data_IF_059241945115
#
_entry.id   IF_059241945115
#
_cell.length_a   1.000
_cell.length_b   1.000
_cell.length_c   1.000
_cell.angle_alpha   90.00
_cell.angle_beta   90.00
_cell.angle_gamma   90.00
#
_symmetry.space_group_name_H-M   'P 1'
#
loop_
_entity.id
_entity.type
_entity.pdbx_description
1 polymer ?
#
# COMPACT_ATOMS: atom_id res chain seq x y z
N UNK A 1 -24.33 10.57 -15.56
CA UNK A 1 -23.88 12.09 -15.44
C UNK A 1 -22.53 12.17 -14.94
N UNK A 2 -21.82 11.44 -13.64
CA UNK A 2 -20.24 11.23 -13.54
C UNK A 2 -19.50 11.29 -15.09
N UNK A 3 -19.66 9.82 -15.68
CA UNK A 3 -19.13 9.38 -16.79
C UNK A 3 -19.22 10.71 -17.82
N UNK A 4 -20.43 11.59 -18.15
CA UNK A 4 -20.61 12.72 -19.13
C UNK A 4 -19.50 13.94 -18.59
N UNK A 5 -19.44 14.04 -17.19
CA UNK A 5 -18.86 15.32 -16.44
C UNK A 5 -17.19 15.15 -16.72
N UNK A 6 -16.72 13.96 -17.13
CA UNK A 6 -15.46 13.40 -17.01
C UNK A 6 -14.96 13.45 -18.74
N UNK A 7 -16.01 12.71 -19.55
CA UNK A 7 -16.07 13.18 -20.89
C UNK A 7 -15.92 14.34 -21.59
N UNK A 8 -16.76 15.76 -20.76
CA UNK A 8 -16.40 17.04 -20.68
C UNK A 8 -15.05 17.58 -20.77
N UNK A 9 -14.77 17.29 -19.77
CA UNK A 9 -13.61 17.60 -19.19
C UNK A 9 -12.39 17.36 -19.70
N UNK A 10 -12.54 16.28 -20.79
CA UNK A 10 -11.65 15.71 -21.78
C UNK A 10 -11.57 16.04 -23.59
N UNK A 11 -12.55 16.33 -23.84
CA UNK A 11 -13.07 17.15 -24.98
C UNK A 11 -12.37 18.42 -24.92
N UNK A 12 -12.15 18.86 -26.40
CA UNK A 12 -11.29 19.98 -27.08
C UNK A 12 -12.67 21.09 -27.44
N UNK A 13 -12.51 22.08 -27.50
CA UNK A 13 -13.59 23.28 -27.73
C UNK A 13 -13.59 22.57 -29.35
N UNK A 14 -13.01 21.98 -30.08
CA UNK A 14 -13.68 22.13 -31.53
C UNK A 14 -14.77 21.00 -31.66
N UNK A 15 -15.06 20.24 -30.43
CA UNK A 15 -15.60 18.84 -30.07
C UNK A 15 -16.90 19.19 -29.18
N UNK A 16 -16.74 20.35 -28.66
CA UNK A 16 -17.69 20.91 -27.84
C UNK A 16 -19.41 21.04 -28.36
N UNK A 17 -19.51 21.35 -29.73
CA UNK A 17 -20.60 21.78 -30.14
C UNK A 17 -21.06 20.04 -30.78
N UNK A 18 -20.48 19.34 -30.98
CA UNK A 18 -20.69 18.16 -31.64
C UNK A 18 -21.26 16.78 -29.74
N UNK A 19 -20.25 17.22 -28.40
CA UNK A 19 -20.98 16.60 -27.75
C UNK A 19 -21.92 17.27 -26.98
N UNK A 20 -22.41 18.17 -27.08
CA UNK A 20 -23.70 19.59 -26.55
C UNK A 20 -25.22 18.10 -26.95
N UNK A 21 -24.89 17.58 -28.60
CA UNK A 21 -26.03 16.62 -28.43
C UNK A 21 -26.22 15.69 -27.46
N UNK A 22 -24.76 15.23 -27.06
CA UNK A 22 -24.28 13.68 -25.89
C UNK A 22 -25.29 13.99 -24.55
N UNK A 23 -24.81 15.53 -24.47
CA UNK A 23 -25.84 16.02 -23.06
C UNK A 23 -26.78 16.31 -23.06
N UNK A 24 -27.43 17.01 -24.12
CA UNK A 24 -28.31 17.37 -24.46
C UNK A 24 -29.85 16.06 -24.33
N UNK A 25 -29.61 15.00 -24.99
CA UNK A 25 -29.85 14.07 -24.75
C UNK A 25 -29.57 13.48 -23.34
N UNK A 26 -28.54 13.39 -22.60
CA UNK A 26 -28.08 12.86 -21.40
C UNK A 26 -28.97 13.35 -20.71
N UNK A 27 -29.01 15.06 -20.35
CA UNK A 27 -30.00 15.39 -19.58
C UNK A 27 -31.44 15.27 -19.71
N UNK A 28 -31.96 14.43 -20.67
CA UNK A 28 -33.26 14.19 -20.30
C UNK A 28 -33.39 12.67 -20.12
N UNK A 29 -32.76 11.93 -19.78
CA UNK A 29 -32.22 11.25 -19.20
C UNK A 29 -32.80 10.69 -17.85
N UNK A 30 -31.69 11.90 -17.85
CA UNK A 30 -31.50 12.45 -16.19
C UNK A 30 -32.74 13.00 -14.92
N UNK A 31 -33.38 13.73 -16.31
CA UNK A 31 -34.71 14.64 -15.81
C UNK A 31 -36.27 13.06 -15.35
N UNK A 32 -36.43 12.28 -16.28
CA UNK A 32 -37.27 11.50 -16.42
C UNK A 32 -37.12 10.50 -15.56
N UNK A 33 -36.01 10.66 -14.26
CA UNK A 33 -35.93 9.70 -13.31
C UNK A 33 -36.30 9.99 -11.86
N UNK A 34 -36.92 11.49 -11.48
CA UNK A 34 -37.62 11.62 -10.55
C UNK A 34 -39.18 10.73 -10.87
N UNK A 35 -39.34 10.05 -9.54
CA UNK A 35 -40.22 9.21 -10.01
C UNK A 35 -41.83 9.64 -9.79
N UNK A 36 -42.45 9.77 -11.11
CA UNK A 36 -43.91 10.05 -11.35
C UNK A 36 -45.01 9.96 -9.72
N UNK A 37 -44.71 8.89 -9.03
CA UNK A 37 -45.39 8.40 -8.05
C UNK A 37 -45.26 9.39 -6.63
N UNK A 38 -44.25 10.93 -6.64
CA UNK A 38 -43.96 11.60 -6.18
C UNK A 38 -45.58 12.69 -5.95
N UNK A 39 -46.07 12.61 -7.00
CA UNK A 39 -47.36 13.36 -7.59
C UNK A 39 -48.85 12.08 -7.05
N UNK A 40 -48.74 11.53 -7.12
CA UNK A 40 -49.90 10.81 -7.20
C UNK A 40 -50.07 11.08 -5.28
N UNK A 41 -48.83 10.78 -4.44
CA UNK A 41 -49.05 10.29 -2.90
C UNK A 41 -49.60 11.79 -2.74
N UNK A 42 -49.52 12.82 -3.44
CA UNK A 42 -50.20 14.25 -2.94
C UNK A 42 -51.95 14.36 -2.89
N UNK A 43 -52.29 13.78 -4.10
CA UNK A 43 -53.74 13.55 -4.09
C UNK A 43 -54.53 12.70 -3.53
N UNK A 44 -53.59 12.13 -2.36
CA UNK A 44 -54.31 10.64 -2.04
C UNK A 44 -54.99 11.98 -0.63
N UNK A 45 -54.59 12.58 -0.22
CA UNK A 45 -55.13 13.38 0.92
C UNK A 45 -56.33 14.03 0.88
N UNK A 46 -56.79 14.51 -0.25
CA UNK A 46 -58.44 15.03 0.31
C UNK A 46 -59.63 13.89 -0.15
N UNK A 47 -60.00 13.82 0.97
CA UNK A 47 -61.08 12.50 1.22
C UNK A 47 -62.16 12.79 0.45
N UNK A 48 -62.88 11.62 -0.51
CA UNK A 48 -64.06 11.85 -0.67
C UNK A 48 -64.44 10.46 -0.63
N UNK A 49 -65.76 9.97 -0.93
CA UNK A 49 -66.14 8.33 -0.37
C UNK A 49 -65.76 7.10 -1.00
N UNK A 50 -65.83 5.50 -0.21
CA UNK A 50 -65.42 4.48 -0.26
C UNK A 50 -65.49 3.79 -1.36
N UNK A 51 -66.95 3.79 -1.37
CA UNK A 51 -67.26 3.00 -3.01
C UNK A 51 -67.30 3.61 -4.20
N UNK A 52 -66.84 5.00 -5.04
CA UNK A 52 -65.83 5.32 -5.86
C UNK A 52 -64.41 5.13 -5.53
N UNK A 53 -64.15 4.93 -4.84
CA UNK A 53 -62.32 4.36 -4.44
C UNK A 53 -61.88 3.18 -5.18
N UNK A 54 -63.38 2.42 -4.95
CA UNK A 54 -62.12 1.04 -5.81
C UNK A 54 -62.59 0.49 -7.00
N UNK A 55 -63.51 1.58 -7.69
CA UNK A 55 -63.55 1.47 -9.20
C UNK A 55 -62.42 2.71 -10.14
N UNK A 56 -62.21 3.88 -9.05
CA UNK A 56 -61.18 4.57 -9.24
C UNK A 56 -59.72 3.84 -9.08
N UNK A 57 -59.72 3.07 -8.32
CA UNK A 57 -58.57 2.20 -7.78
C UNK A 57 -58.40 1.10 -8.74
N UNK A 58 -58.89 0.90 -9.50
CA UNK A 58 -58.72 -0.27 -10.82
C UNK A 58 -58.22 0.60 -11.74
N UNK A 59 -59.56 1.80 -12.23
CA UNK A 59 -58.82 2.26 -13.46
C UNK A 59 -57.72 2.76 -13.26
N UNK A 60 -57.17 3.08 -12.17
CA UNK A 60 -56.25 4.84 -11.72
C UNK A 60 -54.79 3.27 -11.54
N UNK A 61 -55.10 2.12 -10.81
CA UNK A 61 -53.66 1.20 -10.88
C UNK A 61 -53.52 0.80 -12.28
N UNK A 62 -54.57 0.70 -13.43
CA UNK A 62 -54.15 0.32 -14.77
C UNK A 62 -53.70 1.28 -15.56
N UNK A 63 -53.76 2.81 -15.08
CA UNK A 63 -53.63 3.77 -15.59
C UNK A 63 -52.25 4.37 -15.29
N UNK A 64 -51.81 3.73 -13.81
CA UNK A 64 -50.16 4.06 -13.00
C UNK A 64 -49.39 2.86 -13.56
N UNK A 65 -50.05 1.80 -14.12
CA UNK A 65 -49.29 0.67 -14.71
C UNK A 65 -48.96 1.07 -15.72
N UNK A 66 -49.88 1.44 -16.79
CA UNK A 66 -49.61 2.08 -18.20
C UNK A 66 -48.46 3.00 -18.80
N UNK A 67 -48.64 4.15 -17.25
CA UNK A 67 -47.85 5.50 -17.46
C UNK A 67 -46.31 4.31 -16.97
N UNK A 68 -46.15 3.35 -16.03
CA UNK A 68 -44.92 2.96 -15.02
C UNK A 68 -44.08 2.04 -17.02
N UNK A 69 -44.80 1.67 -17.72
CA UNK A 69 -44.62 0.92 -18.59
C UNK A 69 -44.36 2.00 -19.81
N UNK A 70 -45.17 2.94 -19.76
CA UNK A 70 -44.43 4.16 -20.72
C UNK A 70 -43.34 4.80 -20.65
N UNK A 71 -43.41 5.31 -19.77
CA UNK A 71 -42.55 5.84 -18.87
C UNK A 71 -41.19 4.84 -19.15
N UNK A 72 -40.86 3.32 -18.73
CA UNK A 72 -40.07 2.63 -19.27
C UNK A 72 -39.88 2.33 -20.95
N UNK A 73 -40.64 2.72 -21.48
CA UNK A 73 -40.79 2.06 -22.97
C UNK A 73 -39.96 3.48 -23.48
N UNK A 74 -40.15 4.69 -23.06
CA UNK A 74 -39.51 6.28 -23.21
C UNK A 74 -38.15 6.24 -22.76
N UNK A 75 -37.74 5.26 -21.56
CA UNK A 75 -36.08 5.68 -20.77
C UNK A 75 -35.91 4.77 -21.89
N UNK A 76 -36.14 3.33 -22.43
CA UNK A 76 -35.27 2.52 -23.19
C UNK A 76 -35.28 3.36 -24.28
N UNK A 77 -36.15 4.15 -25.24
CA UNK A 77 -35.87 4.97 -26.44
C UNK A 77 -35.04 5.99 -26.35
N UNK A 78 -34.76 6.66 -25.09
CA UNK A 78 -34.00 7.75 -24.65
C UNK A 78 -32.27 7.41 -24.90
N UNK A 79 -32.29 6.19 -23.96
CA UNK A 79 -31.04 5.37 -24.08
C UNK A 79 -30.47 4.66 -25.17
N UNK A 80 -31.59 4.31 -26.08
CA UNK A 80 -30.98 4.19 -27.09
C UNK A 80 -30.84 5.04 -28.15
N UNK A 81 -30.89 6.25 -27.96
CA UNK A 81 -31.07 7.50 -29.06
C UNK A 81 -29.78 8.52 -28.13
N UNK A 82 -29.46 8.16 -27.07
CA UNK A 82 -28.33 8.77 -26.53
C UNK A 82 -27.05 7.64 -26.84
N UNK A 83 -27.05 6.43 -26.70
CA UNK A 83 -26.15 5.36 -27.61
C UNK A 83 -25.38 6.06 -28.49
N UNK A 84 -26.48 5.79 -29.56
CA UNK A 84 -26.55 6.52 -30.74
C UNK A 84 -25.68 7.33 -31.44
N UNK A 85 -25.93 8.75 -30.20
CA UNK A 85 -25.46 9.80 -30.66
C UNK A 85 -24.21 9.67 -29.81
N UNK A 86 -24.05 9.08 -28.83
CA UNK A 86 -22.41 8.91 -28.19
C UNK A 86 -21.49 8.23 -29.63
N UNK A 87 -22.33 7.06 -29.68
CA UNK A 87 -21.55 6.47 -30.78
C UNK A 87 -20.89 7.36 -32.03
N UNK A 88 -21.76 8.10 -32.80
CA UNK A 88 -21.56 9.08 -34.02
C UNK A 88 -20.36 9.71 -33.34
N UNK A 89 -20.25 10.27 -31.84
CA UNK A 89 -19.32 11.48 -31.55
C UNK A 89 -18.59 10.60 -31.71
N UNK A 90 -18.22 9.92 -30.96
CA UNK A 90 -16.60 9.32 -31.08
C UNK A 90 -16.23 8.71 -31.98
N UNK A 91 -16.99 7.75 -33.30
CA UNK A 91 -16.50 8.09 -34.53
C UNK A 91 -16.20 9.49 -35.63
N UNK A 92 -16.65 9.94 -35.29
CA UNK A 92 -16.80 11.61 -35.98
C UNK A 92 -15.64 12.09 -35.27
N UNK A 93 -15.59 12.42 -34.13
CA UNK A 93 -14.44 13.24 -33.22
C UNK A 93 -13.16 12.73 -32.51
N UNK A 94 -13.33 11.09 -32.49
CA UNK A 94 -11.89 10.36 -31.74
C UNK A 94 -10.83 10.09 -32.70
N UNK A 95 -10.40 10.23 -33.25
CA UNK A 95 -9.58 10.22 -34.80
C UNK A 95 -9.42 8.53 -34.86
N UNK A 96 -10.51 7.88 -35.32
CA UNK A 96 -10.40 6.50 -34.82
C UNK A 96 -9.65 5.79 -33.72
N UNK A 97 -9.87 6.26 -32.71
CA UNK A 97 -9.14 5.50 -31.70
C UNK A 97 -10.37 5.30 -30.52
N UNK A 98 -9.84 4.16 -29.71
CA UNK A 98 -10.64 4.20 -28.75
C UNK A 98 -10.56 4.99 -27.55
N UNK A 99 -11.68 5.74 -26.93
CA UNK A 99 -12.43 6.36 -25.93
C UNK A 99 -12.31 5.25 -24.13
N UNK A 100 -11.33 5.06 -23.95
CA UNK A 100 -10.55 4.52 -22.44
C UNK A 100 -10.98 4.90 -21.51
N UNK A 101 -11.67 4.30 -20.72
CA UNK A 101 -12.43 4.52 -19.23
C UNK A 101 -11.26 3.60 -18.39
N UNK A 102 -10.62 4.40 -17.51
CA UNK A 102 -9.96 3.59 -16.08
C UNK A 102 -10.57 3.83 -14.82
N UNK A 103 -11.21 2.80 -14.55
CA UNK A 103 -12.56 2.63 -13.17
C UNK A 103 -11.13 1.54 -12.13
N UNK A 104 -10.84 2.60 -11.46
CA UNK A 104 -10.06 2.20 -10.18
C UNK A 104 -10.62 1.76 -9.02
N UNK A 105 -10.02 1.24 -7.87
CA UNK A 105 -10.72 0.83 -6.42
C UNK A 105 -12.26 0.49 -6.41
N UNK A 106 -12.79 -0.02 -7.64
CA UNK A 106 -14.39 -0.69 -7.33
C UNK A 106 -14.43 -1.22 -6.52
N UNK A 107 -13.77 -2.23 -6.21
CA UNK A 107 -13.65 -3.31 -4.91
C UNK A 107 -13.09 -2.70 -3.44
N UNK A 108 -12.85 -1.49 -3.24
CA UNK A 108 -13.34 -0.70 -2.08
C UNK A 108 -14.35 0.03 -1.67
N UNK A 109 -15.77 0.41 -2.48
CA UNK A 109 -16.62 0.65 -2.98
C UNK A 109 -17.27 -0.22 -1.49
N UNK A 110 -18.34 1.19 -1.29
CA UNK A 110 -19.48 0.08 -0.46
C UNK A 110 -20.23 -0.98 -1.32
N UNK A 111 -20.56 -2.08 -1.22
CA UNK A 111 -20.95 -3.40 -1.68
C UNK A 111 -22.18 -2.98 -2.49
N UNK A 112 -23.14 -1.88 -2.33
CA UNK A 112 -24.23 -1.45 -2.99
C UNK A 112 -24.06 -0.50 -4.33
N UNK A 113 -22.81 0.31 -4.00
CA UNK A 113 -22.21 1.41 -4.90
C UNK A 113 -21.29 0.91 -5.88
N UNK A 114 -20.35 -0.12 -5.18
CA UNK A 114 -19.91 -1.21 -6.57
C UNK A 114 -20.67 -1.79 -7.79
N UNK A 115 -21.95 -2.44 -7.27
CA UNK A 115 -22.61 -3.29 -8.23
C UNK A 115 -23.63 -2.12 -9.09
N UNK A 116 -23.62 -1.35 -8.36
CA UNK A 116 -24.52 -0.23 -9.02
C UNK A 116 -23.82 0.46 -10.29
N UNK A 117 -22.30 0.81 -9.77
CA UNK A 117 -21.49 1.10 -10.76
C UNK A 117 -21.32 0.83 -12.03
N UNK A 118 -21.15 -1.08 -11.40
CA UNK A 118 -20.87 -1.74 -12.55
C UNK A 118 -22.09 -2.53 -13.27
N UNK A 119 -23.56 -2.16 -12.97
CA UNK A 119 -24.99 -1.73 -13.47
C UNK A 119 -24.93 -1.10 -14.13
N UNK A 120 -24.75 0.45 -13.86
CA UNK A 120 -24.63 1.41 -14.67
C UNK A 120 -23.91 0.85 -16.23
N UNK A 121 -22.45 1.00 -16.00
CA UNK A 121 -21.03 1.15 -16.54
C UNK A 121 -21.24 0.11 -17.94
N UNK A 122 -22.22 -0.92 -17.72
CA UNK A 122 -22.71 -2.36 -18.82
C UNK A 122 -23.71 -1.43 -19.75
N UNK A 123 -24.09 -0.81 -19.40
CA UNK A 123 -25.01 0.18 -20.85
C UNK A 123 -23.36 0.24 -22.04
N UNK A 124 -22.62 0.96 -21.27
CA UNK A 124 -21.72 1.75 -22.62
C UNK A 124 -20.66 0.90 -22.97
N UNK A 125 -20.75 -1.07 -22.39
CA UNK A 125 -19.91 -1.41 -23.14
C UNK A 125 -19.90 -1.75 -24.40
N UNK A 126 -21.82 -2.03 -25.02
CA UNK A 126 -21.84 -2.21 -26.02
C UNK A 126 -21.31 -1.74 -27.51
N UNK A 127 -20.90 -0.24 -27.14
CA UNK A 127 -20.65 1.04 -27.44
C UNK A 127 -20.04 1.06 -28.52
N UNK A 128 -18.76 0.68 -29.73
CA UNK A 128 -17.94 0.39 -30.77
C UNK A 128 -17.29 1.85 -30.44
N UNK A 129 -15.80 1.81 -30.09
CA UNK A 129 -15.15 1.93 -30.11
C UNK A 129 -14.43 2.78 -28.45
N UNK A 130 -15.27 2.57 -27.40
CA UNK A 130 -15.52 2.53 -26.17
C UNK A 130 -14.88 1.08 -25.59
N UNK A 131 -13.89 1.55 -24.78
CA UNK A 131 -12.75 0.58 -23.59
C UNK A 131 -13.11 1.01 -22.05
N UNK A 132 -13.61 -0.18 -21.19
CA UNK A 132 -13.00 -0.46 -19.91
C UNK A 132 -12.47 -0.83 -19.58
N UNK A 133 -11.38 -0.24 -18.52
CA UNK A 133 -10.58 -0.71 -17.94
C UNK A 133 -10.69 -0.57 -16.50
N UNK A 134 -10.79 -1.87 -15.90
CA UNK A 134 -11.35 -1.58 -14.17
C UNK A 134 -9.93 -2.65 -13.71
N UNK A 135 -9.46 -1.92 -12.97
CA UNK A 135 -8.23 -1.99 -11.70
C UNK A 135 -8.97 -2.41 -10.54
N UNK A 136 -8.92 -3.84 -10.33
CA UNK A 136 -9.90 -4.44 -9.06
C UNK A 136 -8.70 -5.52 -8.14
N UNK A 137 -9.18 -5.74 -7.01
CA UNK A 137 -9.25 -6.90 -6.54
C UNK A 137 -10.13 -7.75 -6.95
N UNK A 138 -9.91 -9.02 -7.46
CA UNK A 138 -11.58 -9.77 -8.02
C UNK A 138 -12.16 -10.06 -6.77
N UNK A 139 -11.23 -11.00 -5.88
CA UNK A 139 -11.84 -11.63 -4.80
C UNK A 139 -12.68 -10.18 -3.77
N UNK A 140 -11.96 -9.39 -3.68
CA UNK A 140 -12.48 -8.54 -2.48
C UNK A 140 -13.80 -7.45 -3.15
N UNK A 141 -14.01 -7.66 -4.55
CA UNK A 141 -15.13 -7.59 -5.23
C UNK A 141 -16.41 -8.34 -5.10
N UNK A 142 -15.89 -9.57 -5.65
CA UNK A 142 -16.36 -10.95 -5.11
C UNK A 142 -17.28 -10.83 -4.09
N UNK A 143 -16.58 -10.70 -2.83
CA UNK A 143 -16.87 -10.21 -1.73
C UNK A 143 -18.00 -9.40 -1.21
N UNK A 144 -18.04 -8.44 -1.92
CA UNK A 144 -18.31 -7.37 -2.20
C UNK A 144 -20.14 -7.65 -2.70
N UNK A 145 -19.84 -7.76 -3.90
CA UNK A 145 -20.77 -8.71 -4.76
C UNK A 145 -21.47 -9.40 -3.36
N UNK A 146 -21.17 -10.39 -2.86
CA UNK A 146 -21.77 -11.30 -2.05
C UNK A 146 -22.38 -10.33 -0.95
N UNK A 147 -22.02 -9.79 -0.17
CA UNK A 147 -22.72 -8.50 0.94
C UNK A 147 -23.87 -7.32 0.22
N UNK A 148 -23.48 -7.33 -0.88
CA UNK A 148 -24.86 -6.35 -1.36
C UNK A 148 -26.01 -7.28 -1.70
N UNK A 149 -26.09 -8.61 -1.82
CA UNK A 149 -27.35 -9.72 -1.75
C UNK A 149 -27.48 -10.17 -0.95
N UNK A 150 -26.33 -10.30 -0.01
CA UNK A 150 -26.44 -11.14 1.23
C UNK A 150 -26.72 -12.66 1.15
N UNK A 151 -25.68 -13.05 0.72
CA UNK A 151 -25.54 -14.52 0.23
C UNK A 151 -24.40 -15.11 -0.59
N UNK A 152 -23.70 -15.65 0.46
CA UNK A 152 -22.82 -16.63 0.06
C UNK A 152 -22.75 -17.58 -1.13
N UNK A 153 -23.88 -18.17 -1.18
CA UNK A 153 -24.18 -18.78 -2.42
C UNK A 153 -24.06 -18.17 -3.90
N UNK A 154 -24.30 -16.90 -3.57
CA UNK A 154 -23.92 -16.16 -4.92
C UNK A 154 -23.33 -16.62 -5.67
N UNK A 155 -22.55 -16.94 -6.78
CA UNK A 155 -21.35 -17.51 -7.18
C UNK A 155 -21.44 -15.94 -8.50
N UNK A 156 -20.71 -15.32 -7.53
CA UNK A 156 -20.07 -13.86 -7.86
C UNK A 156 -19.07 -13.59 -9.21
N UNK A 157 -17.88 -14.67 -9.13
CA UNK A 157 -17.28 -14.54 -10.42
C UNK A 157 -18.10 -14.97 -11.50
N UNK A 158 -18.75 -15.72 -11.90
CA UNK A 158 -20.44 -15.78 -12.81
C UNK A 158 -20.78 -13.96 -13.24
N UNK A 159 -21.21 -13.66 -11.66
CA UNK A 159 -21.57 -11.94 -11.97
C UNK A 159 -20.74 -11.24 -12.75
N UNK A 160 -19.72 -11.44 -12.24
CA UNK A 160 -18.68 -10.44 -12.90
C UNK A 160 -18.31 -10.74 -14.25
N UNK A 161 -18.12 -12.22 -14.96
CA UNK A 161 -18.50 -12.16 -16.25
C UNK A 161 -19.29 -11.81 -16.66
N UNK A 162 -20.21 -11.12 -16.33
CA UNK A 162 -21.12 -10.17 -17.57
C UNK A 162 -20.77 -8.70 -18.01
N UNK A 163 -19.77 -8.37 -16.92
CA UNK A 163 -18.96 -7.03 -17.61
C UNK A 163 -17.60 -7.19 -17.80
N UNK A 164 -16.89 -8.39 -17.43
CA UNK A 164 -15.56 -8.33 -17.78
C UNK A 164 -15.64 -9.19 -19.18
N UNK A 165 -15.21 -8.69 -20.27
CA UNK A 165 -15.11 -9.74 -21.57
C UNK A 165 -13.63 -10.10 -21.63
N UNK A 166 -12.35 -9.51 -20.88
CA UNK A 166 -10.77 -10.09 -20.99
C UNK A 166 -10.56 -9.80 -19.45
N UNK A 167 -9.52 -10.80 -19.20
CA UNK A 167 -9.30 -10.50 -17.69
C UNK A 167 -7.67 -10.98 -17.95
N UNK A 168 -6.50 -9.23 -17.47
CA UNK A 168 -5.05 -9.35 -17.25
C UNK A 168 -4.89 -9.41 -15.24
N UNK A 169 -4.05 -10.35 -15.50
CA UNK A 169 -3.55 -10.39 -13.57
C UNK A 169 -1.94 -10.41 -14.30
N UNK A 170 -2.01 -8.99 -13.37
CA UNK A 170 -0.46 -8.53 -13.55
C UNK A 170 0.28 -9.52 -12.63
N UNK A 171 1.57 -9.88 -13.42
CA UNK A 171 2.45 -10.64 -12.84
C UNK A 171 3.02 -10.00 -11.23
N UNK A 172 3.09 -10.65 -10.60
CA UNK A 172 4.63 -10.44 -8.94
C UNK A 172 5.78 -9.94 -9.57
N UNK A 173 5.93 -8.68 -8.73
CA UNK A 173 7.15 -8.17 -9.14
C UNK A 173 8.16 -8.88 -8.55
N UNK A 174 9.57 -9.30 -8.98
CA UNK A 174 10.81 -10.12 -9.08
C UNK A 174 10.71 -8.68 -7.36
N UNK A 175 11.07 -9.89 -6.37
CA UNK A 175 11.12 -9.04 -5.03
C UNK A 175 12.93 -8.14 -5.08
N UNK A 176 13.80 -8.97 -5.26
CA UNK A 176 14.94 -7.82 -5.58
C UNK A 176 14.85 -6.78 -5.95
N UNK A 177 14.47 -6.90 -7.33
CA UNK A 177 14.12 -6.10 -8.30
C UNK A 177 13.12 -4.95 -7.83
N UNK A 178 12.04 -5.25 -6.91
CA UNK A 178 11.15 -4.52 -6.25
C UNK A 178 11.98 -3.58 -4.95
N UNK A 179 12.94 -4.30 -4.06
CA UNK A 179 14.03 -4.20 -2.92
C UNK A 179 14.45 -2.47 -3.84
N UNK A 180 15.48 -2.88 -4.71
CA UNK A 180 16.38 -2.21 -5.20
C UNK A 180 16.09 -0.65 -5.61
N UNK A 181 14.25 -0.89 -6.30
CA UNK A 181 13.55 0.17 -6.72
C UNK A 181 13.40 1.20 -5.60
N UNK A 182 12.62 0.43 -4.70
CA UNK A 182 12.55 1.20 -3.31
C UNK A 182 13.94 1.60 -2.97
N UNK A 183 14.94 1.35 -2.81
CA UNK A 183 16.58 1.47 -2.46
C UNK A 183 16.51 2.93 -3.39
N UNK A 184 16.48 3.06 -4.72
CA UNK A 184 16.97 4.34 -5.20
C UNK A 184 15.55 5.35 -5.16
N UNK A 185 13.96 5.00 -5.06
CA UNK A 185 13.09 5.89 -4.96
C UNK A 185 13.20 6.48 -3.50
N UNK A 186 13.89 5.72 -2.52
CA UNK A 186 13.78 6.65 -0.97
C UNK A 186 15.27 7.14 -1.17
N UNK A 187 16.05 7.27 -1.64
CA UNK A 187 17.38 7.82 -2.09
C UNK A 187 18.40 7.30 -1.18
N UNK A 188 18.42 6.28 -0.73
CA UNK A 188 19.43 5.57 0.57
C UNK A 188 20.51 5.96 -0.21
N UNK A 189 20.77 5.81 -1.35
CA UNK A 189 22.73 6.33 -1.53
C UNK A 189 22.97 7.78 -1.35
N UNK A 190 21.87 8.65 -0.77
CA UNK A 190 22.21 10.29 -0.12
C UNK A 190 22.47 10.19 0.98
N UNK A 191 22.49 8.95 1.94
CA UNK A 191 22.92 8.61 3.25
C UNK A 191 24.16 7.89 3.34
N UNK A 192 24.28 7.21 2.53
CA UNK A 192 25.72 5.99 2.32
C UNK A 192 26.83 7.05 1.73
N UNK A 193 26.64 7.45 0.72
CA UNK A 193 27.43 8.46 0.00
C UNK A 193 27.97 9.78 0.39
N UNK A 194 27.67 10.10 1.74
CA UNK A 194 27.96 11.28 2.47
C UNK A 194 29.25 11.12 2.73
N UNK A 195 29.96 12.23 2.52
CA UNK A 195 31.46 12.69 2.80
C UNK A 195 32.28 11.70 3.61
N UNK A 196 31.65 11.84 4.92
CA UNK A 196 31.35 11.40 6.26
C UNK A 196 32.05 10.02 6.63
N UNK A 197 30.97 9.80 5.46
CA UNK A 197 30.88 7.93 5.57
C UNK A 197 31.93 7.76 4.46
N UNK A 198 32.23 7.72 3.40
CA UNK A 198 32.69 7.25 2.60
C UNK A 198 34.87 7.38 2.81
N UNK A 199 34.94 8.24 3.80
CA UNK A 199 36.78 8.19 4.44
C UNK A 199 36.76 7.35 4.87
N UNK A 200 35.41 6.46 5.69
CA UNK A 200 36.29 5.27 6.25
C UNK A 200 36.18 3.75 5.45
N UNK A 201 36.57 3.08 5.29
CA UNK A 201 37.05 1.63 5.33
C UNK A 201 36.03 1.03 5.26
N UNK A 202 35.76 0.72 6.78
CA UNK A 202 34.57 0.20 7.52
C UNK A 202 32.99 0.11 6.57
N UNK A 203 33.01 1.41 6.17
CA UNK A 203 31.42 1.89 5.55
C UNK A 203 31.57 1.58 3.78
N UNK A 204 32.49 1.64 3.23
CA UNK A 204 32.46 1.28 1.94
C UNK A 204 31.63 0.64 1.60
N UNK A 205 30.79 -0.80 1.88
CA UNK A 205 30.15 -1.49 0.67
C UNK A 205 28.85 -1.69 2.17
N UNK A 206 28.51 -0.43 3.00
CA UNK A 206 27.19 -0.34 4.05
C UNK A 206 26.10 -0.27 3.27
N UNK A 207 26.00 0.89 2.02
CA UNK A 207 24.78 0.98 1.23
C UNK A 207 24.76 -0.78 0.57
N UNK A 208 25.15 -1.27 0.03
CA UNK A 208 25.11 -2.95 -0.38
C UNK A 208 25.01 -4.12 0.28
N UNK A 209 25.65 -4.13 1.94
CA UNK A 209 24.96 -4.60 2.48
C UNK A 209 23.99 -4.08 3.42
N UNK A 210 23.41 -3.01 3.33
CA UNK A 210 21.89 -2.68 3.76
C UNK A 210 20.26 -3.17 2.99
N UNK A 211 20.63 -2.97 1.23
CA UNK A 211 20.23 -3.35 0.01
C UNK A 211 20.08 -4.61 0.61
N UNK A 212 20.90 -5.85 0.37
CA UNK A 212 21.06 -6.91 0.90
C UNK A 212 20.34 -7.19 1.91
N UNK A 213 20.18 -6.78 3.30
CA UNK A 213 19.36 -6.89 4.34
C UNK A 213 17.79 -6.94 3.94
N UNK A 214 17.48 -5.71 3.17
CA UNK A 214 15.98 -5.52 3.11
C UNK A 214 15.53 -6.84 1.81
N UNK A 215 16.81 -6.85 1.43
CA UNK A 215 15.87 -8.18 0.33
C UNK A 215 16.30 -9.38 1.30
N UNK A 216 16.95 -10.16 2.14
CA UNK A 216 16.64 -10.89 2.67
C UNK A 216 15.78 -11.22 3.99
N UNK A 217 15.21 -9.42 4.46
CA UNK A 217 14.25 -9.99 5.11
C UNK A 217 12.89 -10.22 4.32
N UNK A 218 12.80 -9.49 3.67
CA UNK A 218 11.57 -9.37 2.44
C UNK A 218 11.18 -11.05 2.65
N UNK A 219 12.48 -11.76 1.70
CA UNK A 219 12.13 -13.02 1.52
C UNK A 219 12.09 -14.25 2.82
N UNK A 220 12.79 -13.92 3.54
CA UNK A 220 13.08 -14.69 4.70
C UNK A 220 11.36 -14.75 5.55
N UNK A 221 10.52 -13.71 5.61
CA UNK A 221 9.77 -13.40 6.32
C UNK A 221 8.74 -13.18 5.22
N UNK A 222 8.56 -13.76 4.32
CA UNK A 222 7.43 -13.07 3.07
C UNK A 222 6.74 -11.74 3.02
N UNK A 223 7.55 -10.91 3.04
CA UNK A 223 6.72 -9.59 3.26
C UNK A 223 6.23 -9.04 1.88
N UNK A 224 4.56 -8.60 2.24
CA UNK A 224 4.17 -7.73 1.20
C UNK A 224 4.97 -6.95 0.46
N UNK A 225 4.87 -6.48 -0.65
CA UNK A 225 4.99 -5.11 -1.22
C UNK A 225 4.95 -3.72 -0.15
N UNK A 226 3.56 -3.86 0.08
CA UNK A 226 3.53 -2.71 0.92
C UNK A 226 4.35 -2.52 2.44
N UNK A 227 4.41 -4.21 2.88
CA UNK A 227 5.22 -4.15 3.97
C UNK A 227 6.52 -3.87 4.04
N UNK A 228 7.12 -3.79 2.80
CA UNK A 228 8.61 -3.94 1.91
C UNK A 228 8.38 -2.02 2.26
N UNK A 229 7.83 -1.65 1.09
CA UNK A 229 8.16 -0.28 0.98
C UNK A 229 7.64 0.46 2.20
N UNK A 230 7.05 0.12 3.08
CA UNK A 230 6.40 0.71 4.57
C UNK A 230 8.06 1.19 5.61
N UNK A 231 8.37 -0.47 5.38
CA UNK A 231 9.96 -0.83 6.17
C UNK A 231 10.59 0.13 5.83
N UNK A 232 11.53 0.37 4.38
CA UNK A 232 11.94 1.34 4.20
C UNK A 232 11.55 2.57 4.43
N UNK A 233 10.31 3.13 3.89
CA UNK A 233 9.96 4.31 4.51
C UNK A 233 10.21 4.82 5.53
N UNK A 234 9.90 3.96 6.53
CA UNK A 234 10.10 4.12 8.05
C UNK A 234 11.55 4.50 8.36
N UNK A 235 12.14 3.29 7.82
CA UNK A 235 14.31 3.37 7.73
C UNK A 235 14.69 4.77 7.00
N UNK A 236 14.16 4.90 6.30
CA UNK A 236 14.60 6.66 5.74
C UNK A 236 14.13 7.61 6.21
N UNK A 237 13.40 7.46 6.80
CA UNK A 237 12.99 8.69 7.62
C UNK A 237 13.89 9.20 9.13
N UNK A 238 13.88 7.28 9.88
CA UNK A 238 15.04 7.77 10.75
C UNK A 238 16.39 7.73 10.13
N UNK A 239 16.77 7.88 9.35
CA UNK A 239 17.96 7.76 9.08
C UNK A 239 18.46 9.28 8.22
N UNK A 240 17.15 10.46 8.03
CA UNK A 240 17.14 11.54 7.98
C UNK A 240 17.21 12.51 9.34
N UNK A 241 16.36 11.85 10.17
CA UNK A 241 15.97 12.63 11.56
C UNK A 241 17.14 12.73 12.23
N UNK A 242 18.07 12.20 11.98
CA UNK A 242 19.05 12.08 13.11
C UNK A 242 20.54 12.41 12.29
N UNK A 243 20.94 14.01 12.81
CA UNK A 243 22.38 14.70 12.81
C UNK A 243 23.09 14.12 12.59
N UNK A 244 23.32 13.20 13.09
CA UNK A 244 24.79 11.98 12.58
C UNK A 244 24.96 11.53 11.63
N UNK A 245 26.30 11.84 10.64
CA UNK A 245 26.77 11.49 10.11
C UNK A 245 26.88 9.52 9.93
N UNK A 246 27.20 9.21 11.53
CA UNK A 246 27.66 8.14 11.81
C UNK A 246 26.72 7.18 12.06
N UNK A 247 25.60 7.01 11.36
CA UNK A 247 24.39 5.85 11.90
C UNK A 247 25.01 4.44 12.05
N UNK A 248 24.16 3.76 12.37
CA UNK A 248 24.08 2.26 12.27
C UNK A 248 22.28 1.82 11.47
N UNK A 249 22.62 1.89 10.26
CA UNK A 249 21.54 1.55 8.94
C UNK A 249 21.15 0.24 9.78
N UNK A 250 22.00 -0.84 9.50
CA UNK A 250 21.41 -2.66 9.44
C UNK A 250 20.94 -2.59 10.98
N UNK A 251 21.71 -2.33 12.02
CA UNK A 251 20.51 -2.61 13.19
C UNK A 251 19.02 -1.57 13.32
N UNK A 252 19.09 -0.45 12.44
CA UNK A 252 17.74 0.45 12.40
C UNK A 252 17.34 -0.36 11.55
N UNK A 253 17.44 -0.80 10.76
CA UNK A 253 16.65 -1.82 10.02
C UNK A 253 15.91 -2.79 10.55
N UNK A 254 16.94 -3.35 11.58
CA UNK A 254 16.58 -4.44 12.17
C UNK A 254 15.53 -4.21 13.45
N UNK A 255 16.15 -3.30 14.02
CA UNK A 255 15.25 -2.44 15.29
C UNK A 255 13.36 -2.21 14.86
N UNK A 256 13.46 -1.12 13.39
CA UNK A 256 12.50 -1.11 12.84
C UNK A 256 11.53 -2.66 12.84
N UNK A 257 12.07 -3.22 12.10
CA UNK A 257 11.43 -4.47 11.69
C UNK A 257 11.24 -4.97 12.61
N UNK A 258 11.70 -5.44 14.05
CA UNK A 258 10.99 -5.98 15.00
C UNK A 258 9.80 -5.18 15.51
N UNK A 259 9.98 -3.60 15.39
CA UNK A 259 9.03 -2.72 15.97
C UNK A 259 7.79 -2.98 15.07
N UNK A 260 7.77 -3.34 14.10
CA UNK A 260 6.64 -3.35 13.43
C UNK A 260 6.13 -4.99 12.63
N UNK A 261 6.88 -6.10 13.48
CA UNK A 261 6.65 -7.38 12.71
C UNK A 261 6.58 -8.51 14.45
N UNK A 262 7.47 -8.01 15.21
CA UNK A 262 8.03 -8.18 16.54
C UNK A 262 7.73 -7.19 17.93
N UNK A 263 6.71 -6.68 17.94
CA UNK A 263 6.96 -5.57 18.81
C UNK A 263 7.47 -6.14 20.11
N UNK A 264 6.82 -6.77 20.67
CA UNK A 264 7.23 -7.44 22.57
C UNK A 264 9.06 -8.00 22.30
N UNK A 265 9.31 -8.10 20.98
CA UNK A 265 10.90 -8.64 21.13
C UNK A 265 12.00 -7.18 21.40
N UNK A 266 11.25 -6.33 20.32
CA UNK A 266 11.79 -4.78 20.39
C UNK A 266 11.69 -4.45 21.55
N UNK A 267 10.72 -4.05 22.40
CA UNK A 267 10.49 -3.72 23.73
C UNK A 267 11.59 -4.36 24.58
N UNK A 268 11.43 -5.50 24.60
CA UNK A 268 12.52 -6.54 25.43
C UNK A 268 14.05 -5.95 25.26
N UNK A 269 14.60 -5.65 24.17
CA UNK A 269 15.31 -5.47 23.54
C UNK A 269 15.84 -3.67 24.21
N UNK A 270 14.74 -2.87 23.66
CA UNK A 270 14.85 -1.52 23.95
C UNK A 270 15.07 -1.24 25.57
N UNK A 271 14.46 -2.05 26.58
CA UNK A 271 14.14 -1.87 27.84
C UNK A 271 15.27 -2.33 28.52
N UNK A 272 15.85 -2.79 27.93
CA UNK A 272 17.60 -3.81 28.61
C UNK A 272 17.29 -4.86 28.87
N UNK A 273 16.45 -5.66 29.11
CA UNK A 273 15.75 -6.97 29.23
C UNK A 273 16.77 -8.13 29.36
N UNK A 274 17.92 -8.41 28.80
CA UNK A 274 18.84 -9.04 28.27
C UNK A 274 20.30 -8.74 29.09
N UNK A 275 20.68 -9.79 29.30
CA UNK A 275 22.36 -9.78 29.66
C UNK A 275 22.96 -9.93 27.88
N UNK A 276 24.23 -9.66 27.22
CA UNK A 276 24.75 -9.92 26.31
C UNK A 276 24.73 -11.34 25.94
N UNK A 277 25.06 -12.29 26.49
CA UNK A 277 24.57 -13.56 25.98
C UNK A 277 23.29 -14.02 25.52
N UNK A 278 22.30 -13.73 27.04
CA UNK A 278 20.99 -13.46 26.23
C UNK A 278 20.30 -12.92 25.24
N UNK A 279 20.84 -11.72 24.98
CA UNK A 279 20.43 -10.63 24.01
C UNK A 279 20.73 -11.70 22.70
N UNK A 280 22.10 -12.19 22.36
CA UNK A 280 22.69 -12.73 21.30
C UNK A 280 21.47 -14.11 20.91
N UNK A 281 21.42 -14.98 21.82
CA UNK A 281 20.61 -15.97 22.17
C UNK A 281 19.54 -15.66 21.40
N UNK A 282 18.78 -14.46 22.17
CA UNK A 282 17.13 -14.00 21.72
C UNK A 282 17.44 -13.53 20.32
N UNK A 283 18.13 -12.86 19.55
CA UNK A 283 18.22 -12.70 18.31
C UNK A 283 18.58 -13.94 17.41
N UNK A 284 19.28 -15.00 17.69
CA UNK A 284 19.10 -16.60 16.90
C UNK A 284 17.46 -16.62 16.90
N UNK A 285 16.80 -16.17 17.68
CA UNK A 285 15.57 -16.96 17.95
C UNK A 285 14.13 -16.62 17.20
N UNK A 286 14.80 -15.23 17.17
CA UNK A 286 13.98 -14.09 15.90
C UNK A 286 14.15 -14.33 14.77
N UNK A 287 15.60 -14.43 14.66
CA UNK A 287 16.61 -14.05 12.75
C UNK A 287 16.83 -15.53 12.33
N UNK A 288 16.14 -15.93 11.23
CA UNK A 288 17.21 -16.93 10.91
C UNK A 288 18.46 -16.91 11.32
N UNK A 289 19.36 -18.06 11.31
CA UNK A 289 20.65 -17.64 11.55
C UNK A 289 21.78 -17.78 10.51
N UNK A 290 20.95 -18.23 9.09
CA UNK A 290 21.29 -17.97 7.87
C UNK A 290 21.62 -16.38 7.19
N UNK A 291 21.02 -15.73 7.98
CA UNK A 291 20.97 -14.45 7.81
C UNK A 291 22.32 -13.30 7.79
N UNK A 292 22.99 -14.11 8.94
CA UNK A 292 23.98 -13.55 9.77
C UNK A 292 25.35 -14.52 9.28
N UNK A 293 24.81 -15.44 8.52
CA UNK A 293 26.29 -15.92 7.33
C UNK A 293 26.75 -15.01 6.00
N UNK A 294 28.02 -14.84 5.88
CA UNK A 294 28.54 -14.46 4.72
C UNK A 294 28.27 -14.54 3.60
N UNK A 295 27.89 -13.44 2.52
CA UNK A 295 27.36 -13.63 1.09
C UNK A 295 28.47 -13.57 0.48
N UNK A 296 29.53 -12.91 0.79
CA UNK A 296 30.68 -13.04 0.50
C UNK A 296 32.81 -13.14 0.52
N UNK A 297 33.35 -13.50 0.28
CA UNK A 297 34.65 -14.04 0.89
C UNK A 297 35.20 -12.84 1.44
N UNK A 298 34.69 -11.93 1.38
CA UNK A 298 35.17 -10.21 2.00
C UNK A 298 34.32 -9.83 2.73
N UNK A 299 32.78 -9.69 2.89
CA UNK A 299 32.19 -9.01 3.39
C UNK A 299 30.90 -9.74 4.58
N UNK A 300 31.18 -9.03 5.91
CA UNK A 300 29.88 -9.47 6.26
C UNK A 300 28.47 -9.05 6.22
N UNK A 301 27.40 -9.84 6.27
CA UNK A 301 26.10 -9.60 5.71
C UNK A 301 25.75 -8.40 6.64
N UNK A 302 24.28 -8.14 6.34
CA UNK A 302 24.25 -6.84 7.12
C UNK A 302 23.23 -7.06 8.37
N UNK A 303 22.35 -8.53 8.63
CA UNK A 303 22.70 -8.74 10.12
C UNK A 303 23.55 -8.97 10.68
N UNK A 304 24.49 -9.41 10.45
CA UNK A 304 25.51 -9.70 11.02
C UNK A 304 26.84 -8.43 11.72
N UNK A 305 26.49 -7.59 10.61
CA UNK A 305 27.09 -6.06 10.76
C UNK A 305 25.66 -5.00 12.07
N UNK A 306 24.35 -5.32 11.69
CA UNK A 306 23.66 -4.74 12.46
C UNK A 306 23.64 -5.58 14.07
N UNK A 307 24.07 -7.32 14.39
CA UNK A 307 24.22 -7.44 15.66
C UNK A 307 25.47 -6.68 16.23
N UNK A 308 26.56 -6.75 15.35
CA UNK A 308 27.79 -6.09 15.95
C UNK A 308 27.15 -4.54 16.37
N UNK A 309 26.70 -3.55 15.30
CA UNK A 309 26.19 -2.59 15.76
C UNK A 309 25.00 -2.33 17.46
N UNK A 310 24.00 -3.69 17.38
CA UNK A 310 23.48 -4.14 18.26
C UNK A 310 23.95 -3.91 19.47
N UNK A 311 25.07 -4.62 19.51
CA UNK A 311 26.17 -4.87 20.74
C UNK A 311 26.28 -4.13 21.44
N UNK A 312 26.69 -3.26 19.95
CA UNK A 312 28.09 -1.42 20.73
C UNK A 312 26.75 -0.72 21.38
N UNK A 313 25.89 -0.42 20.35
CA UNK A 313 24.93 0.46 21.24
C UNK A 313 24.36 0.08 22.75
N UNK A 314 24.25 -0.86 22.83
CA UNK A 314 23.07 -2.17 23.96
C UNK A 314 24.07 -1.81 25.29
N UNK A 315 25.62 -1.93 24.11
CA UNK A 315 26.46 -1.78 25.41
C UNK A 315 26.80 -0.45 26.11
N UNK A 316 26.41 0.62 25.41
CA UNK A 316 27.01 2.05 25.87
C UNK A 316 25.70 2.14 26.42
N UNK A 317 24.42 1.91 26.54
CA UNK A 317 23.21 1.75 27.62
C UNK A 317 23.42 1.02 28.13
N UNK A 318 23.54 -0.21 28.37
CA UNK A 318 23.55 -0.90 29.78
C UNK A 318 25.17 -0.27 30.72
N UNK A 319 25.70 0.22 30.25
CA UNK A 319 26.74 1.23 30.90
C UNK A 319 26.35 1.55 31.94
N UNK A 320 25.50 2.45 31.70
CA UNK A 320 24.13 3.55 32.42
C UNK A 320 23.38 3.08 33.64
N UNK A 321 23.45 1.53 33.88
CA UNK A 321 22.73 0.58 35.18
C UNK A 321 23.38 0.40 35.37
N UNK A 322 23.20 0.17 36.86
CA UNK A 322 23.89 -0.31 38.13
C UNK A 322 24.82 -1.47 38.21
N UNK A 323 24.59 -2.15 36.88
CA UNK A 323 25.58 -3.72 37.09
C UNK A 323 26.06 -3.62 35.80
N UNK A 324 26.93 -2.95 35.25
CA UNK A 324 27.69 -3.51 33.76
C UNK A 324 28.40 -4.34 33.76
N UNK A 325 28.26 -5.38 33.27
CA UNK A 325 29.55 -6.51 32.90
C UNK A 325 30.20 -5.81 31.63
N UNK A 326 31.50 -6.30 31.58
CA UNK A 326 31.99 -5.81 30.25
C UNK A 326 32.21 -6.69 29.01
N UNK A 327 32.01 -5.98 27.65
CA UNK A 327 31.41 -6.81 26.36
C UNK A 327 32.55 -7.66 25.68
N UNK A 328 33.95 -7.17 26.73
CA UNK A 328 35.36 -7.50 25.79
C UNK A 328 35.50 -8.64 27.44
N UNK A 329 36.91 -9.61 26.81
CA UNK A 329 37.32 -10.01 28.24
C UNK A 329 38.81 -8.98 28.36
N UNK A 330 39.13 -9.37 29.74
CA UNK A 330 40.53 -8.26 29.70
C UNK A 330 41.16 -9.09 28.73
N UNK A 331 41.83 -8.04 28.13
CA UNK A 331 42.87 -8.35 27.28
C UNK A 331 44.31 -7.70 27.62
N UNK A 332 45.65 -8.74 27.96
CA UNK A 332 46.79 -7.90 27.89
C UNK A 332 47.23 -7.16 26.56
N UNK A 333 48.00 -6.33 26.87
CA UNK A 333 49.21 -5.51 26.17
C UNK A 333 49.16 -6.39 24.77
N UNK A 334 48.54 -6.30 23.56
CA UNK A 334 48.87 -6.53 22.08
C UNK A 334 48.48 -8.13 21.73
N UNK A 335 47.32 -8.64 22.91
CA UNK A 335 46.25 -9.40 22.55
C UNK A 335 45.10 -9.06 21.66
N UNK A 336 44.49 -9.75 20.92
CA UNK A 336 43.36 -9.53 19.85
C UNK A 336 41.88 -9.30 21.00
N UNK A 337 41.56 -8.70 20.93
CA UNK A 337 40.57 -8.49 22.04
C UNK A 337 39.15 -9.80 21.63
N UNK A 338 38.67 -9.97 22.63
CA UNK A 338 37.95 -11.38 22.34
C UNK A 338 36.22 -10.99 23.18
N UNK A 339 35.22 -11.06 22.37
CA UNK A 339 33.98 -11.23 23.70
C UNK A 339 34.01 -11.94 24.34
N UNK A 340 32.88 -11.29 25.68
CA UNK A 340 32.76 -11.99 26.71
C UNK A 340 31.15 -13.07 26.14
N UNK A 341 30.76 -12.60 25.08
CA UNK A 341 29.90 -13.89 24.32
C UNK A 341 30.06 -15.06 23.21
N UNK A 342 29.84 -15.92 23.15
CA UNK A 342 29.85 -16.64 22.03
C UNK A 342 28.29 -16.93 21.47
N UNK A 343 28.70 -16.67 19.90
CA UNK A 343 27.70 -16.37 18.58
C UNK A 343 28.13 -17.21 18.10
N UNK A 344 27.55 -18.57 17.37
CA UNK A 344 27.10 -19.73 17.09
C UNK A 344 26.96 -19.49 15.57
N UNK A 345 26.28 -18.36 15.25
CA UNK A 345 25.64 -18.46 13.63
C UNK A 345 26.09 -17.23 13.04
N UNK A 346 27.37 -16.61 13.48
CA UNK A 346 27.79 -15.69 12.84
C UNK A 346 29.30 -15.82 12.79
N UNK A 347 30.32 -14.88 12.33
CA UNK A 347 31.53 -14.81 12.24
C UNK A 347 32.41 -13.54 13.71
N UNK A 348 32.41 -14.37 14.51
CA UNK A 348 32.93 -14.07 15.98
C UNK A 348 34.00 -12.95 15.11
N UNK A 349 34.81 -12.88 14.35
CA UNK A 349 36.09 -12.04 14.55
C UNK A 349 35.46 -10.80 13.69
N UNK A 350 35.00 -11.24 12.75
CA UNK A 350 33.89 -9.73 12.04
C UNK A 350 32.93 -8.72 12.88
N UNK A 351 32.56 -9.58 13.89
CA UNK A 351 31.70 -8.45 14.75
C UNK A 351 32.44 -8.30 15.48
N UNK A 352 33.98 -8.59 16.33
CA UNK A 352 34.10 -8.38 17.02
C UNK A 352 35.36 -6.68 16.71
N UNK A 353 35.83 -7.53 15.54
CA UNK A 353 36.87 -6.24 14.60
C UNK A 353 35.44 -5.02 14.71
N UNK A 354 34.40 -5.45 14.22
CA UNK A 354 33.46 -4.21 14.08
C UNK A 354 33.53 -3.25 15.56
N UNK A 355 33.08 -4.04 16.67
CA UNK A 355 32.96 -3.53 17.40
C UNK A 355 34.01 -2.93 18.55
N UNK A 356 35.10 -3.08 17.91
CA UNK A 356 36.25 -2.61 18.60
C UNK A 356 36.33 -1.11 17.66
N UNK A 357 36.43 -1.34 15.90
CA UNK A 357 36.28 0.00 15.67
C UNK A 357 35.40 1.20 15.60
N UNK A 358 34.23 0.61 16.34
CA UNK A 358 33.57 1.55 16.60
C UNK A 358 33.53 2.47 18.15
N UNK A 359 34.79 1.45 18.81
CA UNK A 359 35.06 1.73 20.17
C UNK A 359 36.14 2.95 20.14
N UNK A 360 36.82 2.75 19.43
CA UNK A 360 38.26 3.37 19.30
C UNK A 360 37.99 4.59 17.88
N UNK A 361 36.83 4.68 17.46
CA UNK A 361 35.87 6.16 16.16
C UNK A 361 35.77 6.75 17.44
N UNK A 362 36.63 8.14 17.40
CA UNK A 362 36.07 9.42 17.88
C UNK A 362 35.00 10.13 18.01
N UNK A 363 34.43 9.14 16.51
CA UNK A 363 33.02 9.74 16.07
C UNK A 363 31.80 9.33 17.29
N UNK A 364 31.26 10.59 17.70
CA UNK A 364 30.09 10.67 18.18
C UNK A 364 28.89 10.09 17.27
N UNK A 365 28.64 8.30 17.35
CA UNK A 365 27.28 7.71 17.32
C UNK A 365 26.25 8.21 17.79
N UNK A 366 25.27 8.09 17.18
CA UNK A 366 23.75 8.53 17.45
C UNK A 366 23.52 7.67 19.03
N UNK A 367 23.26 8.58 20.28
CA UNK A 367 22.93 7.76 20.87
C UNK A 367 21.59 6.82 21.28
N UNK A 368 21.82 5.39 22.02
CA UNK A 368 20.67 4.90 21.89
C UNK A 368 19.67 5.52 22.08
N UNK A 369 20.02 6.03 22.88
CA UNK A 369 17.70 6.63 23.65
C UNK A 369 17.18 7.54 22.18
N UNK A 370 18.12 8.50 21.74
CA UNK A 370 17.66 9.10 20.05
C UNK A 370 17.82 8.57 19.04
N UNK A 371 18.32 7.45 18.73
CA UNK A 371 17.92 6.71 17.70
C UNK A 371 16.61 5.45 18.18
N UNK A 372 16.22 5.24 19.05
CA UNK A 372 15.09 4.70 20.10
C UNK A 372 13.63 5.41 20.00
N UNK A 373 14.09 6.73 20.32
CA UNK A 373 13.16 8.07 19.77
C UNK A 373 12.85 8.36 18.79
N UNK A 374 13.87 8.16 18.01
CA UNK A 374 13.34 8.40 16.06
C UNK A 374 12.71 7.36 15.69
N UNK A 375 13.31 5.96 15.99
CA UNK A 375 12.00 4.53 15.59
C UNK A 375 11.29 4.92 16.15
N UNK A 376 10.26 5.36 17.10
CA UNK A 376 9.38 5.60 18.02
C UNK A 376 8.87 6.57 17.38
N UNK A 377 9.22 7.58 16.29
CA UNK A 377 8.82 9.06 16.15
C UNK A 377 8.39 9.49 17.32
N UNK A 378 9.03 9.39 17.99
CA UNK A 378 9.06 10.71 19.28
C UNK A 378 9.79 11.36 19.22
N UNK A 379 11.17 11.52 18.40
CA UNK A 379 11.65 12.82 17.71
C UNK A 379 10.83 13.68 16.93
N UNK A 380 11.03 15.23 17.19
CA UNK A 380 10.31 15.68 16.56
C UNK A 380 11.02 16.12 14.66
N UNK A 381 10.62 15.91 13.86
CA UNK A 381 11.09 16.48 12.85
C UNK A 381 12.08 17.37 12.98
N UNK A 382 13.13 17.75 13.00
CA UNK A 382 14.16 18.87 12.33
C UNK A 382 14.06 19.74 11.48
N UNK A 383 12.97 20.85 11.11
CA UNK A 383 12.43 21.48 9.85
C UNK A 383 13.92 21.78 8.96
#
# INVERSE_FOLDING_TARGET
MALLGEIQGAITSEQESAFNKVLEIGGRIAHNAIPTLVKVATKKFLGEDAANIAEALTKEAGNVFKEEVLEYQNKKEQFVAFREELSKFIESEVEQKPLIFIVDELDRCRPDYAVEVLEHIKHFFSLKGIVFVLAIDKEQLCNAIRGHYGSDRINAEEYLRRFIDVEYILPEPNMETYCNYLYEYFQFEDFFQQPARNQHQIFRDDGDAFLQGIVQLAHEYHLSLRQIEKLCAHTRLVLRSLKSHYLFPNMTLMLIFLREYNHTAYLKIVHYEFNYQELVDFVSTIFPTKLFKQEHEYASSAMARGLAQLLYCYSQGIASTEYPKPLFKPTQSGEKATLTVSISYANVEYITNDIEWYKHSYYSFSNWGYLINSINLFSRLVD
#
